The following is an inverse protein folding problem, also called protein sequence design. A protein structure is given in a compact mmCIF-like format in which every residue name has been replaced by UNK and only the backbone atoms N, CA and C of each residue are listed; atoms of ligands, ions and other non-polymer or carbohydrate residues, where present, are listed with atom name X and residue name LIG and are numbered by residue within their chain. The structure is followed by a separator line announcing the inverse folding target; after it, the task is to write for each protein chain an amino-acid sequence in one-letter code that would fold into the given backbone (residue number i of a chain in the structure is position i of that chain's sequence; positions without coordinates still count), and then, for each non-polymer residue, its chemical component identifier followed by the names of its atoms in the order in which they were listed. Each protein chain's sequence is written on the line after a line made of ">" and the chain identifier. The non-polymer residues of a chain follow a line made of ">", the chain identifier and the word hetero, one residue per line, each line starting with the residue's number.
data_IF_674933862469
#
_entry.id   IF_674933862469
#
_cell.length_a   1.000
_cell.length_b   1.000
_cell.length_c   1.000
_cell.angle_alpha   90.00
_cell.angle_beta   90.00
_cell.angle_gamma   90.00
#
_symmetry.space_group_name_H-M   'P 1'
#
loop_
_entity.id
_entity.type
_entity.pdbx_description
1 polymer ?
#
# COMPACT_ATOMS: atom_id res chain seq x y z
N UNK A 1 13.16 24.35 1.61
CA UNK A 1 11.92 24.18 2.04
C UNK A 1 11.49 24.70 3.45
N UNK A 2 12.49 24.35 4.20
CA UNK A 2 12.75 25.39 5.36
C UNK A 2 13.02 26.77 5.26
N UNK A 3 13.74 26.99 4.39
CA UNK A 3 13.56 28.20 4.15
C UNK A 3 12.76 29.00 3.43
N UNK A 4 11.38 28.68 2.61
CA UNK A 4 10.17 29.13 2.43
C UNK A 4 9.52 29.10 3.39
N UNK A 5 9.69 28.99 4.68
CA UNK A 5 9.00 29.41 5.88
C UNK A 5 7.73 28.45 5.87
N UNK A 6 7.79 27.28 5.60
CA UNK A 6 6.81 25.70 5.62
C UNK A 6 7.48 25.21 7.39
N UNK A 7 6.35 24.99 7.53
CA UNK A 7 6.49 24.37 9.17
C UNK A 7 5.32 23.00 9.27
N UNK A 8 4.95 21.97 7.98
CA UNK A 8 4.16 21.08 8.14
C UNK A 8 4.73 20.02 8.21
N UNK A 9 4.30 18.85 8.12
CA UNK A 9 4.82 17.58 7.48
C UNK A 9 4.58 17.03 5.88
N UNK A 10 5.32 16.06 5.75
CA UNK A 10 5.25 15.68 4.54
C UNK A 10 4.84 14.65 4.25
N UNK A 11 4.24 14.29 3.31
CA UNK A 11 2.98 12.95 3.39
C UNK A 11 3.87 12.57 1.90
N UNK A 12 4.62 12.10 1.81
CA UNK A 12 4.96 11.42 0.66
C UNK A 12 4.12 9.92 -0.17
N UNK A 13 3.81 10.01 -0.97
CA UNK A 13 2.16 9.41 -1.44
C UNK A 13 2.91 8.64 -3.32
N UNK A 14 4.02 8.82 -3.64
CA UNK A 14 4.49 8.82 -4.96
C UNK A 14 4.97 7.54 -5.09
N UNK A 15 5.44 6.74 -5.87
CA UNK A 15 6.51 5.94 -6.02
C UNK A 15 7.41 6.04 -7.23
N UNK A 16 8.36 5.11 -6.52
CA UNK A 16 8.72 4.58 -5.29
C UNK A 16 8.79 5.10 -4.04
N UNK A 17 7.66 5.09 -3.35
CA UNK A 17 7.83 5.80 -1.77
C UNK A 17 8.65 5.48 -0.88
N UNK A 18 9.56 4.77 -1.00
CA UNK A 18 10.61 4.42 0.02
C UNK A 18 11.85 5.24 0.01
N UNK A 19 12.03 5.04 -1.53
CA UNK A 19 13.27 6.21 -2.15
C UNK A 19 12.88 7.58 -1.97
N UNK A 20 11.55 8.30 -2.35
CA UNK A 20 11.03 8.77 -2.59
C UNK A 20 10.76 9.95 -1.32
N UNK A 21 10.41 9.19 -0.01
CA UNK A 21 10.40 9.19 0.89
C UNK A 21 11.72 9.74 2.03
N UNK A 22 12.63 8.74 1.30
CA UNK A 22 14.17 9.28 1.94
C UNK A 22 14.62 10.35 1.40
N UNK A 23 14.74 10.70 0.20
CA UNK A 23 14.87 11.90 -0.87
C UNK A 23 14.12 13.19 -0.18
N UNK A 24 13.00 12.92 -0.01
CA UNK A 24 12.02 14.11 0.75
C UNK A 24 12.73 14.59 1.83
N UNK A 25 13.22 13.56 2.59
CA UNK A 25 13.99 13.98 3.78
C UNK A 25 15.10 14.42 3.73
N UNK A 26 16.12 14.28 2.64
CA UNK A 26 17.44 14.83 2.67
C UNK A 26 17.56 16.54 2.05
N UNK A 27 16.39 16.41 1.21
CA UNK A 27 16.28 17.55 0.31
C UNK A 27 15.63 18.90 0.93
N UNK A 28 14.25 18.12 1.68
CA UNK A 28 13.47 18.93 2.66
C UNK A 28 13.93 20.13 3.69
N UNK A 29 15.42 19.14 4.45
CA UNK A 29 15.76 20.12 5.66
C UNK A 29 15.30 19.43 6.96
N UNK A 30 13.86 18.82 7.21
CA UNK A 30 13.48 18.88 7.92
C UNK A 30 13.62 17.59 9.05
N UNK A 31 13.06 17.58 10.74
CA UNK A 31 13.50 16.35 11.40
C UNK A 31 12.69 15.17 10.77
N UNK A 32 13.30 13.51 10.80
CA UNK A 32 12.57 12.90 9.83
C UNK A 32 11.53 12.27 10.44
N UNK A 33 10.95 12.82 11.84
CA UNK A 33 9.16 12.72 12.70
C UNK A 33 8.62 13.29 11.92
N UNK A 34 9.01 14.56 10.81
CA UNK A 34 8.49 15.35 10.00
C UNK A 34 8.12 14.70 8.22
N UNK A 35 8.97 13.77 7.94
CA UNK A 35 8.90 12.96 6.75
C UNK A 35 8.07 11.63 6.64
N UNK A 36 6.32 11.84 6.71
CA UNK A 36 6.05 9.83 6.36
C UNK A 36 5.71 9.81 4.97
N UNK A 37 6.56 8.49 4.62
CA UNK A 37 6.03 8.11 3.33
C UNK A 37 4.52 7.29 3.70
N UNK A 38 3.93 7.65 3.35
CA UNK A 38 2.30 6.14 2.82
C UNK A 38 2.71 5.01 2.87
N UNK A 39 3.81 4.25 2.60
CA UNK A 39 4.05 3.12 2.73
C UNK A 39 3.69 2.57 1.27
N UNK A 40 3.04 1.23 1.21
CA UNK A 40 2.22 0.45 0.05
C UNK A 40 0.79 0.72 0.55
N UNK A 41 0.74 1.25 1.38
CA UNK A 41 -0.82 1.55 2.06
C UNK A 41 -1.92 1.58 0.68
N UNK A 42 -1.73 2.66 0.03
CA UNK A 42 -2.55 3.09 -1.05
C UNK A 42 -2.32 2.40 -2.38
N UNK A 43 -1.92 1.55 -2.21
CA UNK A 43 -1.26 0.16 -3.22
C UNK A 43 -1.92 -0.83 -3.05
N UNK A 44 -2.16 -1.35 -1.71
CA UNK A 44 -2.63 -2.16 -0.88
C UNK A 44 -4.36 -1.63 -1.03
N UNK A 45 -4.81 -0.57 -1.11
CA UNK A 45 -5.59 -0.17 -0.96
C UNK A 45 -6.74 -0.17 -2.15
N UNK A 46 -5.76 0.30 -3.14
CA UNK A 46 -6.33 0.33 -5.02
C UNK A 46 -6.08 -1.41 -5.10
N UNK A 47 -5.51 -1.75 -5.05
CA UNK A 47 -4.88 -3.17 -5.09
C UNK A 47 -6.50 -3.96 -4.28
N UNK A 48 -7.06 -3.81 -3.19
CA UNK A 48 -8.12 -4.03 -2.66
C UNK A 48 -9.04 -4.28 -3.55
N UNK A 49 -9.27 -2.75 -3.88
CA UNK A 49 -10.48 -2.52 -4.19
C UNK A 49 -11.03 -2.78 -5.74
N UNK A 50 -9.40 -2.65 -7.06
CA UNK A 50 -9.42 -3.71 -7.87
C UNK A 50 -10.06 -4.96 -8.18
N UNK A 51 -9.67 -6.20 -6.82
CA UNK A 51 -9.78 -7.40 -6.37
C UNK A 51 -11.43 -7.68 -5.82
N UNK A 52 -11.43 -7.04 -5.10
CA UNK A 52 -12.92 -6.72 -4.83
C UNK A 52 -14.38 -6.58 -5.74
N UNK A 53 -14.04 -5.71 -6.85
CA UNK A 53 -14.58 -5.24 -7.54
C UNK A 53 -14.66 -6.47 -8.87
N UNK A 54 -13.48 -7.31 -9.03
CA UNK A 54 -13.53 -8.86 -9.25
C UNK A 54 -14.08 -9.95 -9.29
N UNK A 55 -14.27 -9.97 -7.41
CA UNK A 55 -14.45 -11.21 -6.68
C UNK A 55 -16.01 -10.69 -6.27
N UNK A 56 -16.37 -9.45 -5.98
CA UNK A 56 -17.99 -9.48 -5.32
C UNK A 56 -17.64 -9.15 -3.71
N UNK A 57 -16.62 -8.94 -3.31
CA UNK A 57 -16.57 -9.27 -2.13
C UNK A 57 -15.74 -7.72 -1.35
N UNK A 58 -16.74 -7.40 -0.40
CA UNK A 58 -16.08 -5.76 0.08
C UNK A 58 -14.68 -5.98 0.53
N UNK A 59 -13.69 -4.48 -0.04
CA UNK A 59 -12.36 -4.75 0.15
C UNK A 59 -11.86 -4.89 1.54
N UNK A 60 -12.81 -4.57 2.29
CA UNK A 60 -12.16 -4.25 3.83
C UNK A 60 -12.21 -5.99 4.68
N UNK A 61 -12.58 -6.87 3.80
CA UNK A 61 -12.44 -8.04 4.08
C UNK A 61 -11.59 -9.01 3.26
N UNK A 62 -10.49 -8.27 2.61
CA UNK A 62 -9.38 -8.01 2.08
C UNK A 62 -8.12 -7.99 3.04
N UNK A 63 -7.55 -9.08 3.60
CA UNK A 63 -6.44 -8.80 4.62
C UNK A 63 -5.06 -9.17 3.79
N UNK A 64 -4.14 -8.31 3.61
CA UNK A 64 -2.80 -7.98 3.28
C UNK A 64 -2.62 -6.90 2.65
N UNK A 65 -0.76 -7.00 2.30
CA UNK A 65 -0.35 -5.72 2.25
C UNK A 65 0.16 -5.97 0.03
N UNK A 66 -0.15 -5.07 0.04
CA UNK A 66 0.71 -4.93 -1.92
C UNK A 66 2.44 -4.66 -1.56
N UNK A 67 3.15 -6.09 -2.02
CA UNK A 67 4.16 -5.75 -1.93
C UNK A 67 4.77 -5.21 -3.54
N UNK A 68 5.40 -4.18 -3.27
CA UNK A 68 5.97 -3.39 -4.59
C UNK A 68 6.36 -4.56 -5.77
N UNK A 69 6.91 -5.87 -5.57
CA UNK A 69 7.22 -7.14 -6.56
C UNK A 69 5.98 -7.02 -7.43
N UNK A 70 5.70 -6.58 -8.35
CA UNK A 70 5.34 -7.09 -10.10
C UNK A 70 4.00 -8.33 -10.20
N UNK A 71 4.72 -9.36 -8.52
CA UNK A 71 3.23 -10.50 -8.42
C UNK A 71 2.81 -10.56 -7.50
N UNK A 72 1.32 -10.38 -7.95
CA UNK A 72 0.47 -10.38 -6.98
C UNK A 72 0.54 -11.55 -6.11
N UNK A 73 0.96 -11.43 -4.78
CA UNK A 73 1.40 -12.65 -4.30
C UNK A 73 -0.10 -12.80 -3.08
N UNK A 74 -1.15 -13.81 -4.10
CA UNK A 74 -2.31 -13.95 -3.26
C UNK A 74 -2.05 -15.11 -2.37
N UNK A 75 -0.91 -15.65 -2.40
CA UNK A 75 -0.37 -16.30 -0.86
C UNK A 75 -0.42 -15.59 0.29
N UNK A 76 -0.66 -14.21 0.71
CA UNK A 76 -0.44 -13.80 1.82
C UNK A 76 -1.75 -13.16 1.90
N UNK A 77 -2.69 -13.41 1.17
CA UNK A 77 -3.95 -12.60 1.08
C UNK A 77 -5.03 -13.64 1.65
N UNK A 78 -5.44 -13.04 3.13
CA UNK A 78 -6.61 -14.01 3.86
C UNK A 78 -8.23 -13.54 3.81
N UNK A 79 -8.96 -13.96 3.34
CA UNK A 79 -10.41 -13.69 3.30
C UNK A 79 -10.99 -13.59 4.73
N UNK A 80 -11.61 -12.62 5.29
CA UNK A 80 -12.53 -12.37 6.74
C UNK A 80 -12.92 -13.80 7.61
N UNK A 81 -12.68 -14.63 6.81
CA UNK A 81 -13.46 -16.12 7.32
C UNK A 81 -11.81 -17.91 7.42
N UNK A 82 -10.65 -16.88 7.51
CA UNK A 82 -9.43 -17.37 7.52
C UNK A 82 -9.38 -18.46 6.00
N UNK A 83 -10.17 -18.52 5.38
CA UNK A 83 -9.75 -19.47 3.95
C UNK A 83 -8.93 -18.47 2.95
N UNK A 84 -7.29 -18.68 2.51
CA UNK A 84 -6.55 -18.13 1.72
C UNK A 84 -7.25 -17.88 0.73
N UNK A 85 -6.89 -16.93 0.06
CA UNK A 85 -7.68 -16.37 -1.47
C UNK A 85 -7.18 -17.32 -2.31
N UNK A 86 -5.59 -18.01 -2.09
CA UNK A 86 -5.52 -19.09 -3.45
C UNK A 86 -6.17 -20.22 -3.28
N UNK A 87 -7.00 -20.91 -1.85
CA UNK A 87 -7.78 -21.84 -2.06
C UNK A 87 -9.08 -21.50 -2.30
N UNK A 88 -10.30 -20.12 -2.62
CA UNK A 88 -10.36 -19.79 -3.07
C UNK A 88 -10.61 -19.82 -5.13
N UNK A 89 -9.60 -19.84 -5.10
CA UNK A 89 -8.81 -19.28 -6.74
C UNK A 89 -9.41 -20.33 -7.50
N UNK A 90 -8.61 -21.38 -6.74
CA UNK A 90 -8.70 -22.62 -7.14
C UNK A 90 -10.08 -23.08 -7.07
N UNK A 91 -10.97 -22.92 -6.59
CA UNK A 91 -12.69 -23.78 -6.41
C UNK A 91 -13.00 -22.69 -7.77
N UNK A 92 -12.79 -21.42 -8.47
CA UNK A 92 -13.42 -20.86 -8.67
C UNK A 92 -12.85 -21.48 -10.40
N UNK A 93 -11.41 -22.18 -10.52
CA UNK A 93 -11.33 -22.42 -11.99
C UNK A 93 -11.46 -24.13 -12.49
N UNK A 94 -12.80 -24.55 -11.55
CA UNK A 94 -12.88 -25.55 -11.86
C UNK A 94 -14.59 -25.63 -12.20
#
# INVERSE_FOLDING_TARGET
>A
MVESGFDGIFLVAANPVDILTYSTWKFSGFPKERVIGSGTSLDTARFRQALAEKIGIDARSILGKSLKSTTPTYSKYGLKHGKLMRDWLFEQIK
#
